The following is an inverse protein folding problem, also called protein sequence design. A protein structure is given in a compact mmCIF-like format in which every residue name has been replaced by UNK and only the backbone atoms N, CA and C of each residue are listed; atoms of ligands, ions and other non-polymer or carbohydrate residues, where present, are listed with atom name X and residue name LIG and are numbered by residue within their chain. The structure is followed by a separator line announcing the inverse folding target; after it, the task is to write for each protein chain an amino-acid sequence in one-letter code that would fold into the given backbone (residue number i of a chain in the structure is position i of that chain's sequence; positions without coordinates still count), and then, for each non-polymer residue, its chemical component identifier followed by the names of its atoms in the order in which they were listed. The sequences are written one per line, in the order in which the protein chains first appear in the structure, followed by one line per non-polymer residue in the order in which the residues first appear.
data_IF_916865117827
#
_entry.id   IF_916865117827
#
_cell.length_a   1.000
_cell.length_b   1.000
_cell.length_c   1.000
_cell.angle_alpha   90.00
_cell.angle_beta   90.00
_cell.angle_gamma   90.00
#
_symmetry.space_group_name_H-M   'P 1'
#
loop_
_entity.id
_entity.type
_entity.pdbx_description
1 polymer ?
#
# COMPACT_ATOMS: atom_id res chain seq x y z
N UNK A 1 34.42 8.85 5.62
CA UNK A 1 33.89 7.53 5.19
C UNK A 1 33.11 6.95 6.89
N UNK A 2 32.26 5.88 6.32
CA UNK A 2 31.23 5.33 7.87
C UNK A 2 32.17 4.05 8.03
N UNK A 3 32.82 4.36 9.29
CA UNK A 3 33.59 2.98 9.44
C UNK A 3 33.33 1.96 9.62
N UNK A 4 33.82 0.36 9.26
CA UNK A 4 32.73 -0.81 8.90
C UNK A 4 32.72 -0.73 10.86
N UNK A 5 31.57 -1.80 11.39
CA UNK A 5 31.49 -1.94 12.38
C UNK A 5 31.67 -3.71 12.58
N UNK A 6 32.45 -4.26 13.02
CA UNK A 6 32.77 -5.98 13.47
C UNK A 6 32.44 -6.48 14.42
N UNK A 7 32.08 -7.68 14.43
CA UNK A 7 31.92 -8.72 15.28
C UNK A 7 32.44 -8.50 16.87
N UNK A 8 34.16 -7.98 16.74
CA UNK A 8 34.91 -7.44 17.63
C UNK A 8 34.36 -6.27 18.65
N UNK A 9 33.67 -5.30 17.41
CA UNK A 9 33.52 -4.22 18.31
C UNK A 9 31.81 -4.32 19.29
N UNK A 10 30.91 -5.13 18.28
CA UNK A 10 29.94 -5.54 19.45
C UNK A 10 30.01 -6.17 20.45
N UNK A 11 30.65 -7.33 20.58
CA UNK A 11 31.09 -7.80 21.69
C UNK A 11 32.11 -7.23 22.77
N UNK A 12 33.09 -6.47 22.62
CA UNK A 12 33.15 -5.21 23.06
C UNK A 12 32.90 -4.20 24.06
N UNK A 13 31.13 -4.02 23.53
CA UNK A 13 30.28 -3.32 24.01
C UNK A 13 29.52 -4.26 24.67
N UNK A 14 29.87 -5.74 25.11
CA UNK A 14 29.17 -6.50 26.10
C UNK A 14 27.55 -6.95 24.74
N UNK A 15 27.50 -6.68 23.87
CA UNK A 15 26.22 -7.24 23.06
C UNK A 15 26.45 -8.80 22.54
N UNK A 16 25.18 -9.17 22.62
CA UNK A 16 25.48 -10.92 21.82
C UNK A 16 24.93 -11.04 20.27
N UNK A 17 25.33 -12.16 19.72
CA UNK A 17 24.89 -12.35 18.12
C UNK A 17 24.39 -13.26 17.77
N UNK A 18 24.03 -12.95 16.30
CA UNK A 18 23.05 -14.59 15.80
C UNK A 18 23.51 -13.82 14.52
N UNK A 19 22.93 -15.28 13.81
CA UNK A 19 22.68 -15.58 12.30
C UNK A 19 21.35 -15.98 12.16
N UNK A 20 20.62 -14.84 11.05
CA UNK A 20 19.27 -15.30 10.49
C UNK A 20 18.80 -15.74 9.32
N UNK A 21 17.68 -16.06 9.29
CA UNK A 21 18.03 -17.03 8.20
C UNK A 21 19.28 -18.29 7.46
N UNK A 22 19.20 -18.41 6.17
CA UNK A 22 20.24 -18.93 5.18
C UNK A 22 20.84 -18.12 5.37
N UNK A 23 21.55 -16.90 5.69
CA UNK A 23 22.75 -16.03 5.63
C UNK A 23 23.79 -16.19 6.72
N UNK A 24 24.96 -16.29 6.20
CA UNK A 24 26.39 -16.20 7.16
C UNK A 24 26.66 -14.59 7.76
N UNK A 25 25.39 -14.23 7.29
CA UNK A 25 25.79 -12.51 8.04
C UNK A 25 25.30 -11.98 9.43
N UNK A 26 25.97 -11.96 10.71
CA UNK A 26 26.19 -11.65 12.03
C UNK A 26 25.45 -10.29 12.50
N UNK A 27 24.62 -10.48 12.97
CA UNK A 27 23.15 -9.69 13.74
C UNK A 27 23.46 -9.44 15.00
N UNK A 28 23.79 -8.82 15.62
CA UNK A 28 24.46 -8.05 17.37
C UNK A 28 21.84 -8.49 17.71
N UNK A 29 21.91 -8.71 18.80
CA UNK A 29 20.75 -8.99 19.70
C UNK A 29 20.68 -7.77 20.78
N UNK A 30 19.80 -7.24 20.64
CA UNK A 30 18.82 -6.36 22.17
C UNK A 30 17.59 -7.54 22.81
N UNK A 31 17.76 -7.87 23.81
CA UNK A 31 16.36 -8.42 24.25
C UNK A 31 16.15 -9.77 23.82
N UNK A 32 17.56 -10.67 22.91
CA UNK A 32 16.93 -11.72 22.55
C UNK A 32 16.69 -11.46 21.06
N UNK A 33 16.55 -10.04 20.16
CA UNK A 33 15.87 -9.89 18.94
C UNK A 33 17.02 -9.71 18.52
N UNK A 34 16.84 -9.36 16.78
CA UNK A 34 18.18 -8.30 15.86
C UNK A 34 17.34 -7.40 16.06
N UNK A 35 18.98 -6.27 15.90
CA UNK A 35 18.28 -4.77 16.44
C UNK A 35 17.97 -4.10 15.25
N UNK A 36 18.04 -4.95 13.93
CA UNK A 36 17.72 -4.31 12.34
C UNK A 36 16.30 -4.73 12.14
N UNK A 37 15.68 -5.89 12.60
CA UNK A 37 14.25 -6.13 12.23
C UNK A 37 13.53 -6.50 13.48
N UNK A 38 14.03 -6.30 14.52
CA UNK A 38 13.16 -7.08 15.67
C UNK A 38 13.11 -9.06 15.86
N UNK A 39 13.62 -9.56 14.79
CA UNK A 39 13.50 -10.84 14.53
C UNK A 39 13.99 -11.54 15.81
N UNK A 40 13.19 -12.54 16.21
CA UNK A 40 13.64 -13.76 17.17
C UNK A 40 14.67 -14.17 16.23
N UNK A 41 15.79 -14.48 16.55
CA UNK A 41 17.00 -15.65 16.49
C UNK A 41 17.54 -16.55 17.26
N UNK A 42 17.17 -17.91 16.42
CA UNK A 42 17.69 -18.91 17.68
C UNK A 42 18.94 -18.77 17.63
N UNK A 43 19.84 -18.68 18.91
CA UNK A 43 21.11 -18.21 18.73
C UNK A 43 21.39 -19.74 18.83
N UNK A 44 21.97 -19.28 17.60
CA UNK A 44 23.22 -20.57 16.82
C UNK A 44 24.69 -20.13 17.25
N UNK A 45 25.31 -21.04 18.01
CA UNK A 45 26.57 -21.02 18.25
C UNK A 45 27.63 -20.90 17.31
N UNK A 46 28.31 -19.88 16.59
CA UNK A 46 28.89 -20.00 15.29
C UNK A 46 30.00 -19.23 15.66
N UNK A 47 31.20 -20.05 15.18
CA UNK A 47 32.46 -19.23 15.13
C UNK A 47 32.91 -17.91 14.00
N UNK A 48 33.08 -17.00 14.74
CA UNK A 48 33.28 -15.59 13.48
C UNK A 48 34.13 -15.12 14.46
N UNK A 49 35.11 -14.88 13.49
CA UNK A 49 36.62 -14.14 13.78
C UNK A 49 36.33 -12.46 14.23
N UNK A 50 36.83 -11.83 15.06
CA UNK A 50 36.91 -10.35 15.33
C UNK A 50 36.41 -9.33 14.32
N UNK A 51 37.15 -9.91 13.27
CA UNK A 51 37.39 -8.68 12.34
C UNK A 51 35.57 -8.97 11.50
N UNK A 52 35.01 -10.11 11.24
CA UNK A 52 33.55 -10.11 10.17
C UNK A 52 32.94 -9.14 10.61
N UNK A 53 32.74 -8.21 9.69
CA UNK A 53 31.67 -7.37 9.38
C UNK A 53 30.39 -7.58 9.52
N UNK A 54 29.49 -6.75 10.71
CA UNK A 54 28.29 -6.79 11.12
C UNK A 54 27.31 -6.42 9.75
N UNK A 55 25.65 -6.89 9.72
CA UNK A 55 24.90 -6.58 8.68
C UNK A 55 24.93 -5.00 8.85
N UNK A 56 24.79 -4.44 7.92
CA UNK A 56 25.18 -2.90 7.46
C UNK A 56 24.31 -2.20 8.06
N UNK A 57 22.93 -2.51 8.64
CA UNK A 57 21.81 -1.87 8.99
C UNK A 57 22.06 -2.54 10.45
N UNK A 58 22.58 -3.20 11.53
CA UNK A 58 22.88 -3.24 12.36
C UNK A 58 24.19 -2.58 13.05
N UNK A 59 25.31 -2.30 11.71
CA UNK A 59 26.42 -1.41 12.03
C UNK A 59 26.00 0.17 12.11
N UNK A 60 25.21 0.77 11.57
CA UNK A 60 24.16 1.96 12.04
C UNK A 60 23.52 1.97 13.56
N UNK A 61 22.96 1.03 13.86
CA UNK A 61 22.21 1.37 15.13
C UNK A 61 22.85 1.10 16.35
N UNK A 62 23.74 0.11 16.27
CA UNK A 62 24.97 -0.15 17.21
C UNK A 62 26.05 0.90 17.63
N UNK A 63 25.64 1.91 16.53
CA UNK A 63 26.41 3.18 16.75
C UNK A 63 25.69 3.96 17.59
N UNK A 64 24.37 3.76 17.68
CA UNK A 64 23.46 4.99 18.20
C UNK A 64 23.12 4.36 19.67
N UNK A 65 23.18 3.28 20.27
CA UNK A 65 22.69 2.43 21.05
C UNK A 65 24.12 2.74 22.17
N UNK A 66 23.55 2.83 23.13
CA UNK A 66 24.86 2.36 24.79
C UNK A 66 24.21 1.28 25.19
N UNK A 67 25.36 0.03 25.58
CA UNK A 67 24.98 -1.06 26.13
C UNK A 67 25.65 -1.37 27.47
N UNK A 68 25.08 -0.53 28.50
CA UNK A 68 25.37 -0.33 29.55
C UNK A 68 24.17 -1.46 30.04
N UNK A 69 24.65 -2.47 31.01
CA UNK A 69 23.35 -2.79 31.95
C UNK A 69 23.62 -1.93 33.37
N UNK A 70 22.25 -1.73 34.09
CA UNK A 70 21.99 -1.66 35.60
C UNK A 70 21.23 -0.54 35.51
N UNK A 71 19.79 -0.81 35.62
CA UNK A 71 18.77 -0.16 36.88
C UNK A 71 18.37 1.43 37.15
N UNK A 72 17.35 1.40 37.27
CA UNK A 72 16.26 3.12 37.69
C UNK A 72 17.02 3.04 39.02
N UNK A 73 16.05 4.62 39.42
CA UNK A 73 14.68 4.88 39.49
C UNK A 73 13.97 5.92 38.88
N UNK A 74 12.52 5.86 39.44
CA UNK A 74 12.08 7.15 39.37
C UNK A 74 12.23 8.10 40.38
N UNK A 75 11.91 9.60 40.19
CA UNK A 75 11.50 10.50 41.30
C UNK A 75 10.13 11.29 40.74
N UNK A 76 9.06 10.59 41.51
CA UNK A 76 8.28 12.10 41.82
C UNK A 76 8.56 13.40 42.14
N UNK A 77 8.05 14.08 41.79
CA UNK A 77 7.92 15.52 42.54
C UNK A 77 6.20 15.50 43.17
N UNK A 78 6.50 16.23 44.66
CA UNK A 78 5.48 16.59 45.28
C UNK A 78 6.07 17.56 45.86
N UNK A 79 4.98 19.11 45.63
CA UNK A 79 5.28 20.36 46.69
C UNK A 79 3.50 20.61 46.47
N UNK A 80 2.84 20.45 47.72
CA UNK A 80 2.31 21.53 48.64
C UNK A 80 1.54 22.79 48.10
N UNK A 81 0.44 22.13 48.41
CA UNK A 81 -0.61 23.47 48.97
C UNK A 81 -0.14 24.71 49.93
N UNK A 82 -0.40 25.79 49.58
CA UNK A 82 -0.85 26.44 50.77
C UNK A 82 -1.82 27.71 50.27
N UNK A 83 -3.07 27.74 50.61
CA UNK A 83 -4.06 29.00 50.81
C UNK A 83 -3.72 29.96 51.45
N UNK A 84 -4.18 30.98 51.27
CA UNK A 84 -4.63 32.48 51.95
C UNK A 84 -5.56 33.05 51.18
N UNK A 85 -6.58 33.73 51.64
CA UNK A 85 -8.35 34.77 51.21
C UNK A 85 -7.76 36.16 50.85
N UNK A 86 -9.54 36.94 50.74
CA UNK A 86 -9.57 38.05 50.88
C UNK A 86 -9.51 38.83 49.62
N UNK A 87 -10.34 39.29 49.58
CA UNK A 87 -11.84 40.12 49.44
C UNK A 87 -11.83 41.45 48.86
N UNK A 88 -12.14 42.05 47.57
CA UNK A 88 -13.71 42.94 48.27
C UNK A 88 -13.50 44.39 48.31
N UNK A 89 -13.93 45.32 46.92
CA UNK A 89 -14.68 46.49 46.60
C UNK A 89 -13.89 47.67 45.95
N UNK A 90 -14.41 48.03 44.76
CA UNK A 90 -15.48 49.37 44.60
C UNK A 90 -14.36 50.95 44.22
N UNK A 91 -14.66 51.79 43.72
CA UNK A 91 -15.93 52.04 43.10
C UNK A 91 -15.73 52.99 41.66
N UNK A 92 -16.93 52.88 41.12
CA UNK A 92 -16.96 54.64 40.39
C UNK A 92 -16.30 55.69 39.75
N UNK A 93 -16.67 56.22 38.62
CA UNK A 93 -16.10 57.02 38.29
C UNK A 93 -16.82 57.62 36.29
N UNK A 94 -17.93 57.88 36.57
CA UNK A 94 -18.61 58.01 34.93
C UNK A 94 -17.87 59.04 34.54
N UNK A 95 -17.70 59.66 33.43
CA UNK A 95 -18.04 60.98 32.80
C UNK A 95 -18.51 60.50 30.68
N UNK A 96 -19.40 61.06 30.12
CA UNK A 96 -20.10 60.52 28.88
C UNK A 96 -19.32 61.62 28.04
N UNK A 97 -19.14 61.88 27.19
CA UNK A 97 -19.58 61.96 25.58
C UNK A 97 -19.77 61.41 24.44
N UNK A 98 -20.43 62.10 23.92
CA UNK A 98 -21.51 61.16 22.77
C UNK A 98 -21.03 60.84 21.32
N UNK A 99 -21.72 59.93 21.07
CA UNK A 99 -21.88 58.76 19.73
C UNK A 99 -21.09 58.62 18.78
N UNK A 100 -20.70 57.69 17.68
CA UNK A 100 -21.77 57.00 16.95
C UNK A 100 -21.97 55.25 17.24
N UNK A 101 -22.57 55.11 16.79
CA UNK A 101 -23.52 53.41 16.99
C UNK A 101 -22.61 52.41 16.56
N UNK A 102 -22.34 51.39 17.36
CA UNK A 102 -22.28 50.54 17.95
C UNK A 102 -21.29 49.93 17.36
N UNK A 103 -19.83 50.00 17.26
CA UNK A 103 -18.78 49.10 17.65
C UNK A 103 -18.20 48.84 19.07
N UNK A 104 -18.37 47.27 19.22
CA UNK A 104 -18.34 47.39 20.96
C UNK A 104 -16.52 48.11 21.24
N UNK A 105 -16.41 48.96 21.99
CA UNK A 105 -15.06 49.55 23.00
C UNK A 105 -13.84 47.91 22.44
N UNK A 106 -12.66 48.28 22.37
CA UNK A 106 -11.75 47.34 21.97
C UNK A 106 -11.42 46.52 23.51
N UNK A 107 -11.66 47.10 24.08
CA UNK A 107 -11.50 47.01 25.76
C UNK A 107 -12.44 45.08 25.87
N UNK A 108 -14.07 45.49 25.78
CA UNK A 108 -15.08 45.13 25.48
C UNK A 108 -14.92 43.65 24.74
N UNK A 109 -14.29 43.91 23.52
CA UNK A 109 -14.22 43.09 22.55
C UNK A 109 -12.93 42.39 22.83
N UNK A 110 -12.00 42.63 23.40
CA UNK A 110 -10.84 41.60 23.73
C UNK A 110 -11.63 41.03 24.61
N UNK A 111 -11.89 41.26 25.99
CA UNK A 111 -12.91 40.55 27.36
C UNK A 111 -13.74 39.32 26.90
N UNK A 112 -14.70 39.34 25.55
CA UNK A 112 -15.76 38.93 25.51
C UNK A 112 -15.09 37.91 24.61
N UNK A 113 -13.74 37.74 23.67
CA UNK A 113 -13.16 36.80 23.11
C UNK A 113 -12.49 35.85 23.88
N UNK A 114 -11.72 36.96 24.96
CA UNK A 114 -11.21 35.89 26.27
C UNK A 114 -11.78 34.96 27.15
N UNK A 115 -13.02 35.25 27.15
CA UNK A 115 -13.91 34.86 28.20
C UNK A 115 -14.89 33.50 27.67
N UNK A 116 -14.66 33.71 25.89
CA UNK A 116 -14.93 32.48 25.36
C UNK A 116 -14.07 31.60 25.42
N UNK A 117 -12.90 32.21 25.13
CA UNK A 117 -11.85 30.79 24.83
C UNK A 117 -11.73 30.54 26.11
N UNK A 118 -11.92 31.07 27.49
CA UNK A 118 -11.84 30.57 28.56
C UNK A 118 -13.03 29.58 28.84
N UNK A 119 -13.81 29.52 28.11
CA UNK A 119 -15.26 29.05 28.50
C UNK A 119 -14.88 27.26 27.56
N UNK A 120 -13.78 26.12 28.01
CA UNK A 120 -14.08 25.07 27.60
C UNK A 120 -15.65 24.26 27.28
N UNK A 121 -16.30 24.56 27.83
CA UNK A 121 -17.57 23.96 27.72
C UNK A 121 -18.04 24.18 26.55
N UNK A 122 -17.82 25.24 25.35
CA UNK A 122 -18.44 25.83 24.64
C UNK A 122 -17.37 26.54 23.58
N UNK A 123 -16.39 26.97 23.36
CA UNK A 123 -14.96 27.28 22.75
C UNK A 123 -15.02 25.96 21.66
N UNK A 124 -14.97 26.44 20.40
CA UNK A 124 -14.05 25.53 19.36
C UNK A 124 -12.54 25.64 19.22
N UNK A 125 -11.97 25.09 19.47
CA UNK A 125 -10.41 24.87 19.38
C UNK A 125 -10.21 25.83 18.24
N UNK A 126 -10.69 25.05 16.81
CA UNK A 126 -10.45 25.18 15.62
C UNK A 126 -10.21 26.93 15.74
N UNK A 127 -10.75 27.77 16.29
CA UNK A 127 -10.90 29.34 16.29
C UNK A 127 -9.84 29.70 17.42
N UNK A 128 -8.53 29.02 17.73
CA UNK A 128 -8.30 29.73 18.62
C UNK A 128 -7.35 30.59 17.74
N UNK A 129 -6.96 30.21 16.93
CA UNK A 129 -5.36 30.76 15.86
C UNK A 129 -6.25 32.37 15.72
N UNK A 130 -7.37 32.42 14.93
CA UNK A 130 -7.88 33.52 14.57
C UNK A 130 -8.73 34.42 15.37
N UNK A 131 -9.28 34.26 16.37
CA UNK A 131 -9.42 34.59 17.99
C UNK A 131 -8.32 35.08 18.41
N UNK A 132 -7.17 34.04 18.48
CA UNK A 132 -5.24 34.72 18.98
C UNK A 132 -5.12 36.05 18.10
N UNK A 133 -5.19 35.87 17.30
CA UNK A 133 -4.72 37.06 16.00
C UNK A 133 -5.96 38.23 16.07
N UNK A 134 -7.15 38.22 16.38
CA UNK A 134 -8.12 39.48 16.44
C UNK A 134 -7.42 39.49 17.79
N UNK A 135 -7.43 39.16 18.90
CA UNK A 135 -7.53 39.68 20.12
C UNK A 135 -6.13 40.42 19.99
N UNK A 136 -4.86 39.85 19.51
CA UNK A 136 -3.21 40.78 19.52
C UNK A 136 -3.64 41.73 18.79
N UNK A 137 -4.49 42.03 17.50
CA UNK A 137 -4.31 43.15 16.86
C UNK A 137 -5.54 44.10 17.61
N UNK A 138 -6.26 43.92 18.25
CA UNK A 138 -6.99 44.42 19.60
C UNK A 138 -6.63 45.22 20.48
N UNK A 139 -5.81 44.40 20.80
CA UNK A 139 -4.65 44.86 22.20
C UNK A 139 -4.05 46.07 21.67
N UNK A 140 -2.91 46.26 20.63
CA UNK A 140 -2.11 47.39 20.04
C UNK A 140 -3.13 49.09 19.84
N UNK A 141 -4.77 48.59 20.26
CA UNK A 141 -5.42 49.56 20.38
C UNK A 141 -5.49 50.07 22.27
N UNK A 142 -5.10 49.32 23.21
CA UNK A 142 -5.23 49.33 24.75
C UNK A 142 -4.03 50.18 25.11
N UNK A 143 -4.29 51.05 26.05
CA UNK A 143 -3.42 51.50 26.75
C UNK A 143 -2.48 50.52 27.43
N UNK A 144 -0.90 50.83 27.71
CA UNK A 144 -0.02 49.96 27.87
C UNK A 144 -0.04 48.96 29.31
N UNK A 145 -0.75 49.44 30.33
CA UNK A 145 -1.05 48.89 31.49
C UNK A 145 -2.64 47.43 31.48
N UNK A 146 -3.51 47.71 30.22
CA UNK A 146 -4.33 47.11 30.21
C UNK A 146 -4.03 45.68 29.07
N UNK A 147 -3.22 46.07 28.36
CA UNK A 147 -1.93 45.33 27.04
C UNK A 147 -1.51 44.05 27.61
N UNK A 148 -0.89 44.08 28.87
CA UNK A 148 -0.08 43.31 29.75
C UNK A 148 -0.63 42.39 29.87
N UNK A 149 -1.73 42.67 30.88
CA UNK A 149 -2.67 41.94 31.61
C UNK A 149 -3.53 41.18 30.91
N UNK A 150 -4.04 41.46 29.22
CA UNK A 150 -4.59 40.55 28.52
C UNK A 150 -3.77 39.97 27.80
N UNK A 151 -2.77 40.46 27.29
CA UNK A 151 -1.68 39.17 26.70
C UNK A 151 -1.38 38.29 27.88
N UNK A 152 -1.65 38.21 29.10
CA UNK A 152 -1.30 37.19 29.72
C UNK A 152 -2.36 35.95 29.74
N UNK A 153 -3.33 36.84 29.94
CA UNK A 153 -4.78 35.91 29.55
C UNK A 153 -4.90 35.05 28.58
N UNK A 154 -4.43 36.19 27.28
CA UNK A 154 -4.40 35.34 25.96
C UNK A 154 -3.41 33.72 25.46
N UNK A 155 -2.52 34.10 26.58
CA UNK A 155 -1.24 32.93 26.87
C UNK A 155 -1.86 31.99 27.65
N UNK A 156 -2.30 32.17 28.54
CA UNK A 156 -3.12 31.06 29.57
C UNK A 156 -4.41 30.58 28.86
N UNK A 157 -5.02 31.19 28.41
CA UNK A 157 -6.30 30.61 27.76
C UNK A 157 -6.00 29.90 25.99
N UNK A 158 -4.64 30.43 25.65
CA UNK A 158 -4.13 29.39 24.22
C UNK A 158 -3.37 28.01 24.97
N UNK A 159 -2.69 28.23 26.55
CA UNK A 159 -2.18 27.12 26.83
C UNK A 159 -3.00 26.25 27.14
N UNK A 160 -4.42 26.52 27.86
CA UNK A 160 -5.40 25.57 28.42
C UNK A 160 -5.99 24.74 27.31
N UNK A 161 -6.21 25.63 25.87
CA UNK A 161 -6.66 24.79 24.73
C UNK A 161 -6.00 23.65 24.54
N UNK A 162 -4.20 24.22 24.15
CA UNK A 162 -3.48 23.54 23.64
C UNK A 162 -3.63 22.07 24.69
N UNK A 163 -3.32 22.08 25.56
CA UNK A 163 -3.82 21.07 26.67
C UNK A 163 -4.59 20.50 26.59
N UNK A 164 -6.27 20.99 27.24
CA UNK A 164 -7.20 20.53 26.13
C UNK A 164 -7.23 19.25 25.02
N UNK A 165 -6.91 19.89 24.09
CA UNK A 165 -6.77 19.54 22.61
C UNK A 165 -5.67 18.47 22.62
N UNK A 166 -4.46 18.13 23.41
CA UNK A 166 -3.67 17.40 23.79
C UNK A 166 -4.36 15.47 24.70
N UNK A 167 -4.92 16.21 25.73
CA UNK A 167 -5.65 15.37 26.86
C UNK A 167 -7.23 14.69 25.86
N UNK A 168 -7.89 15.29 24.72
CA UNK A 168 -8.90 15.05 23.86
C UNK A 168 -8.22 14.00 23.20
N UNK A 169 -7.27 14.26 22.32
CA UNK A 169 -6.25 13.61 21.27
C UNK A 169 -5.88 12.26 21.79
N UNK A 170 -5.07 12.28 24.07
CA UNK A 170 -4.96 11.09 23.82
C UNK A 170 -6.37 10.09 24.51
N UNK A 171 -7.19 10.98 24.84
CA UNK A 171 -8.42 10.42 25.25
C UNK A 171 -9.45 9.59 24.07
N UNK A 172 -9.33 10.21 22.90
CA UNK A 172 -9.49 9.33 21.55
C UNK A 172 -8.79 8.58 21.53
N UNK A 173 -7.11 8.26 21.41
CA UNK A 173 -6.52 7.38 20.62
C UNK A 173 -6.51 6.48 22.18
N UNK A 174 -6.74 6.43 23.30
CA UNK A 174 -7.09 5.35 24.30
C UNK A 174 -8.50 4.48 23.86
N UNK A 175 -9.20 5.20 23.99
CA UNK A 175 -11.09 4.96 23.34
C UNK A 175 -10.70 4.01 22.24
N UNK A 176 -9.97 4.67 21.09
CA UNK A 176 -9.60 3.87 20.04
C UNK A 176 -8.33 2.54 19.92
N UNK A 177 -7.79 2.46 20.86
CA UNK A 177 -7.51 1.45 21.25
C UNK A 177 -8.06 0.41 22.39
N UNK A 178 -8.98 0.68 22.71
CA UNK A 178 -9.74 0.13 24.06
C UNK A 178 -10.59 -0.79 23.40
N UNK A 179 -11.26 0.26 21.90
CA UNK A 179 -12.74 -0.43 21.18
C UNK A 179 -11.49 -1.39 20.46
N UNK A 180 -10.40 -1.46 20.18
CA UNK A 180 -9.39 -2.20 19.01
C UNK A 180 -9.18 -3.35 20.15
N UNK A 181 -8.86 -3.41 21.50
CA UNK A 181 -9.05 -4.06 22.35
C UNK A 181 -9.65 -5.11 22.59
N UNK A 182 -10.86 -4.33 22.50
CA UNK A 182 -12.70 -5.30 22.84
C UNK A 182 -13.06 -6.79 21.65
N UNK A 183 -12.37 -5.82 20.30
CA UNK A 183 -12.41 -6.72 19.53
C UNK A 183 -11.37 -7.56 19.30
N UNK A 184 -11.32 -8.46 20.37
CA UNK A 184 -10.57 -9.47 20.37
C UNK A 184 -10.57 -10.89 19.73
N UNK A 185 -10.92 -10.76 18.38
CA UNK A 185 -10.56 -12.14 17.79
C UNK A 185 -10.63 -11.03 15.89
N UNK A 186 -9.37 -10.41 15.90
CA UNK A 186 -9.45 -9.52 14.50
C UNK A 186 -8.82 -10.60 13.47
N UNK A 187 -8.24 -11.41 13.40
CA UNK A 187 -7.97 -12.21 12.87
C UNK A 187 -8.88 -13.79 13.19
N UNK A 188 -9.49 -14.48 12.31
CA UNK A 188 -10.75 -15.55 11.96
C UNK A 188 -9.63 -16.39 12.20
N UNK A 189 -9.46 -17.76 13.38
CA UNK A 189 -8.55 -18.93 13.75
C UNK A 189 -9.24 -19.47 13.14
N UNK A 190 -10.67 -19.82 13.56
CA UNK A 190 -11.18 -21.21 13.05
C UNK A 190 -12.59 -20.70 12.05
N UNK A 191 -12.64 -21.26 11.32
CA UNK A 191 -13.79 -20.92 9.66
C UNK A 191 -14.89 -22.03 10.76
N UNK A 192 -14.96 -22.51 11.20
CA UNK A 192 -16.09 -23.38 10.86
C UNK A 192 -17.34 -22.39 12.06
N UNK A 193 -16.63 -21.46 12.61
CA UNK A 193 -17.15 -20.27 13.40
C UNK A 193 -17.36 -19.06 12.90
N UNK A 194 -17.29 -19.20 11.51
CA UNK A 194 -17.58 -18.30 10.43
C UNK A 194 -19.08 -18.50 9.88
N UNK A 195 -19.90 -17.97 10.14
CA UNK A 195 -21.27 -18.29 9.04
C UNK A 195 -21.26 -18.20 7.69
N UNK A 196 -21.75 -19.55 7.44
CA UNK A 196 -21.86 -19.83 6.20
C UNK A 196 -20.60 -20.29 5.26
N UNK A 197 -19.48 -20.58 6.31
CA UNK A 197 -17.97 -20.91 5.47
C UNK A 197 -18.06 -22.50 5.13
N UNK A 198 -18.90 -23.22 5.92
CA UNK A 198 -19.17 -24.74 5.79
C UNK A 198 -19.92 -24.90 4.47
N UNK A 199 -21.00 -24.52 4.22
CA UNK A 199 -21.83 -24.07 3.01
C UNK A 199 -21.12 -23.93 1.62
N UNK A 200 -20.45 -22.69 2.18
CA UNK A 200 -19.22 -22.77 1.04
C UNK A 200 -17.85 -23.53 0.63
N UNK A 201 -17.74 -24.60 1.86
CA UNK A 201 -16.52 -25.50 1.75
C UNK A 201 -17.65 -26.62 0.70
N UNK A 202 -18.61 -27.14 0.97
CA UNK A 202 -19.58 -28.05 0.19
C UNK A 202 -19.95 -27.08 -1.34
N UNK A 203 -20.14 -26.11 -1.55
CA UNK A 203 -21.04 -25.66 -2.63
C UNK A 203 -18.93 -26.12 -3.49
N UNK A 204 -18.11 -25.12 -3.24
CA UNK A 204 -16.71 -24.98 -3.50
C UNK A 204 -16.23 -26.78 -3.94
N UNK A 205 -16.78 -27.81 -3.33
CA UNK A 205 -16.08 -29.05 -3.34
C UNK A 205 -16.97 -29.90 -4.76
N UNK A 206 -18.29 -29.69 -4.61
CA UNK A 206 -19.22 -29.67 -5.68
C UNK A 206 -18.71 -29.13 -7.35
N UNK A 207 -18.16 -27.81 -6.95
CA UNK A 207 -17.89 -27.16 -8.60
C UNK A 207 -16.10 -27.99 -8.51
N UNK A 208 -15.64 -27.95 -7.55
CA UNK A 208 -13.94 -28.49 -7.67
C UNK A 208 -14.30 -30.22 -8.66
N UNK A 209 -15.09 -31.18 -7.53
CA UNK A 209 -15.62 -32.45 -8.14
C UNK A 209 -16.05 -32.07 -9.63
N UNK A 210 -17.15 -31.29 -10.03
CA UNK A 210 -18.06 -30.98 -11.46
C UNK A 210 -16.26 -30.66 -12.51
N UNK A 211 -14.99 -30.08 -12.05
CA UNK A 211 -14.26 -29.96 -12.86
C UNK A 211 -13.43 -31.32 -13.32
N UNK A 212 -13.55 -31.78 -12.36
CA UNK A 212 -12.77 -33.35 -12.40
C UNK A 212 -14.02 -33.89 -13.67
N UNK A 213 -15.47 -34.22 -13.37
CA UNK A 213 -16.24 -35.08 -13.95
C UNK A 213 -16.10 -34.78 -15.39
N UNK A 214 -16.17 -32.96 -15.47
CA UNK A 214 -16.70 -32.31 -16.80
C UNK A 214 -16.26 -33.05 -17.88
N UNK A 215 -16.74 -33.84 -18.65
CA UNK A 215 -16.44 -33.58 -20.54
C UNK A 215 -16.69 -32.02 -21.25
N UNK A 216 -17.20 -31.40 -20.16
CA UNK A 216 -17.13 -29.82 -20.63
C UNK A 216 -16.29 -29.03 -20.70
N UNK A 217 -16.32 -27.05 -20.73
CA UNK A 217 -15.11 -26.59 -20.50
C UNK A 217 -14.86 -26.23 -18.96
N UNK A 218 -13.51 -26.99 -19.31
CA UNK A 218 -12.81 -26.63 -18.05
C UNK A 218 -12.53 -25.50 -17.32
N UNK A 219 -12.56 -24.62 -17.47
CA UNK A 219 -12.54 -23.06 -18.03
C UNK A 219 -13.74 -22.34 -17.12
N UNK A 220 -14.63 -22.94 -17.24
CA UNK A 220 -15.85 -21.98 -16.86
C UNK A 220 -15.84 -22.71 -15.11
N UNK A 221 -16.29 -24.10 -14.86
CA UNK A 221 -16.14 -24.44 -13.76
C UNK A 221 -14.94 -24.22 -12.73
N UNK A 222 -13.34 -23.78 -13.18
CA UNK A 222 -12.27 -23.37 -12.81
C UNK A 222 -12.77 -21.87 -12.49
N UNK A 223 -13.44 -21.43 -13.15
CA UNK A 223 -14.14 -19.99 -12.88
C UNK A 223 -14.97 -19.87 -11.58
N UNK A 224 -16.16 -20.62 -11.49
CA UNK A 224 -17.09 -20.87 -10.57
C UNK A 224 -16.24 -21.26 -9.41
N UNK A 225 -15.38 -22.18 -9.08
CA UNK A 225 -14.49 -22.82 -8.18
C UNK A 225 -14.06 -21.36 -7.69
N UNK A 226 -13.25 -20.54 -8.68
CA UNK A 226 -12.58 -19.57 -8.32
C UNK A 226 -13.57 -18.29 -7.33
N UNK A 227 -14.60 -18.42 -8.09
CA UNK A 227 -15.60 -17.06 -7.36
C UNK A 227 -16.41 -17.09 -5.80
N UNK A 228 -16.40 -18.99 -5.62
CA UNK A 228 -16.95 -19.83 -4.13
C UNK A 228 -15.71 -19.38 -3.42
N UNK A 229 -14.22 -19.56 -4.02
CA UNK A 229 -12.86 -19.18 -3.18
C UNK A 229 -12.89 -17.95 -2.48
N UNK A 230 -13.39 -17.10 -3.49
CA UNK A 230 -13.23 -15.14 -3.50
C UNK A 230 -14.13 -14.98 -2.20
N UNK A 231 -15.49 -16.13 -2.37
CA UNK A 231 -16.26 -15.58 -1.66
C UNK A 231 -16.28 -15.92 0.00
N UNK A 232 -15.48 -16.99 -0.40
CA UNK A 232 -14.95 -17.42 1.40
C UNK A 232 -14.04 -16.63 2.39
N UNK A 233 -12.85 -16.25 1.00
CA UNK A 233 -11.62 -15.15 1.59
C UNK A 233 -12.51 -14.01 1.77
N UNK A 234 -13.62 -13.39 1.22
CA UNK A 234 -14.07 -12.19 1.96
C UNK A 234 -15.01 -12.55 3.29
N UNK A 235 -15.23 -13.16 4.04
CA UNK A 235 -15.28 -13.58 5.33
C UNK A 235 -14.71 -13.65 6.00
N UNK A 236 -13.41 -14.36 5.88
CA UNK A 236 -12.69 -14.82 6.35
C UNK A 236 -11.60 -13.33 6.90
N UNK A 237 -10.78 -13.11 8.21
CA UNK A 237 -10.54 -11.93 8.61
C UNK A 237 -8.66 -12.20 8.57
N UNK A 238 -8.04 -11.56 8.11
CA UNK A 238 -6.86 -11.33 8.53
C UNK A 238 -6.21 -10.94 9.82
N UNK A 239 -4.62 -10.67 9.97
CA UNK A 239 -4.69 -10.41 11.57
C UNK A 239 -4.45 -8.44 11.56
N UNK A 240 -4.92 -7.79 10.29
CA UNK A 240 -5.62 -6.99 10.22
C UNK A 240 -6.75 -6.44 10.26
N UNK A 241 -7.67 -7.21 10.51
CA UNK A 241 -9.04 -7.33 10.39
C UNK A 241 -9.73 -6.78 9.06
N UNK A 242 -8.56 -7.13 8.02
CA UNK A 242 -9.52 -7.00 6.21
C UNK A 242 -9.74 -8.65 6.15
N UNK A 243 -10.50 -8.26 5.23
CA UNK A 243 -10.71 -9.17 4.13
C UNK A 243 -9.92 -10.19 3.90
N UNK A 244 -9.63 -11.54 3.61
CA UNK A 244 -8.30 -12.44 3.25
C UNK A 244 -8.40 -12.68 2.07
N UNK A 245 -7.98 -11.69 1.09
CA UNK A 245 -8.45 -11.71 0.02
C UNK A 245 -7.15 -12.33 -0.50
N UNK A 246 -5.93 -12.77 -0.06
CA UNK A 246 -4.52 -13.13 -0.29
C UNK A 246 -4.79 -14.65 0.05
N UNK A 247 -5.32 -15.19 1.04
CA UNK A 247 -5.66 -16.32 1.54
C UNK A 247 -4.22 -17.03 2.27
N UNK A 248 -3.84 -16.08 3.14
CA UNK A 248 -2.87 -16.40 4.18
C UNK A 248 -3.21 -17.33 5.71
N UNK A 249 -3.71 -16.24 5.77
CA UNK A 249 -4.83 -16.78 7.45
C UNK A 249 -5.04 -18.35 7.42
N UNK A 250 -4.99 -18.83 8.95
CA UNK A 250 -4.93 -19.82 9.16
C UNK A 250 -6.06 -20.42 8.64
N UNK A 251 -7.26 -19.77 9.19
CA UNK A 251 -8.85 -20.20 8.73
C UNK A 251 -8.88 -20.54 7.13
N UNK A 252 -8.07 -19.79 6.87
CA UNK A 252 -8.48 -19.45 5.04
C UNK A 252 -7.83 -21.81 4.60
N UNK A 253 -6.31 -21.44 5.28
CA UNK A 253 -5.68 -22.68 4.69
C UNK A 253 -6.78 -23.91 5.53
N UNK A 254 -7.25 -23.97 6.82
CA UNK A 254 -8.27 -25.07 7.32
C UNK A 254 -9.33 -25.19 5.96
N UNK A 255 -9.78 -24.01 5.71
CA UNK A 255 -11.31 -24.40 4.57
C UNK A 255 -10.45 -24.57 3.45
N UNK A 256 -9.43 -24.38 2.71
CA UNK A 256 -8.90 -24.44 1.45
C UNK A 256 -8.66 -26.63 1.60
N UNK A 257 -8.10 -26.38 3.27
CA UNK A 257 -7.85 -28.15 2.92
C UNK A 257 -8.88 -29.08 3.40
N UNK A 258 -10.07 -28.43 3.87
CA UNK A 258 -11.02 -29.24 3.95
C UNK A 258 -12.08 -28.98 2.77
N UNK A 259 -12.45 -28.47 2.27
CA UNK A 259 -12.54 -28.14 0.67
C UNK A 259 -12.29 -29.12 -0.55
N UNK A 260 -10.72 -28.93 -0.43
CA UNK A 260 -10.08 -30.36 -1.14
C UNK A 260 -10.33 -31.67 -0.76
N UNK A 261 -10.23 -32.13 0.95
CA UNK A 261 -10.74 -33.03 1.06
C UNK A 261 -12.49 -33.73 0.88
N UNK A 262 -13.23 -32.51 1.30
CA UNK A 262 -14.40 -32.95 0.28
C UNK A 262 -14.12 -33.41 -0.99
N UNK A 263 -13.91 -32.19 -1.74
CA UNK A 263 -13.68 -32.74 -3.28
C UNK A 263 -13.30 -34.10 -3.84
N UNK A 264 -12.34 -34.90 -2.71
CA UNK A 264 -11.77 -35.89 -3.00
C UNK A 264 -12.56 -36.89 -2.34
N UNK A 265 -13.07 -37.20 -1.62
CA UNK A 265 -14.56 -38.23 -1.33
C UNK A 265 -15.35 -37.62 -2.14
N UNK A 266 -15.93 -36.74 -2.64
CA UNK A 266 -17.13 -36.63 -3.64
C UNK A 266 -16.69 -37.32 -5.27
N UNK A 267 -15.66 -37.74 -5.19
CA UNK A 267 -14.92 -38.53 -6.20
C UNK A 267 -14.78 -40.03 -6.02
N UNK A 268 -15.37 -41.04 -6.50
CA UNK A 268 -15.14 -42.58 -6.12
C UNK A 268 -13.43 -42.76 -6.16
N UNK A 269 -13.25 -43.75 -5.44
CA UNK A 269 -12.21 -44.57 -5.46
C UNK A 269 -11.19 -45.12 -6.52
N UNK A 270 -11.40 -45.46 -7.57
CA UNK A 270 -11.03 -46.41 -8.35
C UNK A 270 -10.97 -45.45 -9.53
N UNK A 271 -8.92 -44.56 -9.47
CA UNK A 271 -9.10 -43.91 -10.71
C UNK A 271 -7.15 -44.05 -11.28
N UNK A 272 -6.60 -44.19 -12.39
CA UNK A 272 -5.30 -44.44 -12.93
C UNK A 272 -4.45 -43.11 -12.66
N UNK A 273 -3.12 -43.35 -12.89
CA UNK A 273 -2.28 -42.86 -11.99
C UNK A 273 -2.23 -41.07 -13.17
N UNK A 274 -2.93 -40.91 -14.41
CA UNK A 274 -3.24 -39.95 -14.83
C UNK A 274 -3.94 -38.72 -13.99
N UNK A 275 -4.68 -39.58 -13.19
CA UNK A 275 -5.31 -38.55 -12.21
C UNK A 275 -4.73 -37.02 -11.71
N UNK A 276 -3.42 -37.58 -11.28
CA UNK A 276 -3.06 -36.69 -10.30
C UNK A 276 -2.56 -35.33 -11.09
N UNK A 277 -2.09 -35.72 -12.74
CA UNK A 277 -1.78 -34.90 -13.41
C UNK A 277 -2.62 -34.24 -13.91
N UNK A 278 -4.14 -34.89 -14.20
CA UNK A 278 -5.31 -33.86 -13.84
C UNK A 278 -5.76 -32.77 -12.70
N UNK A 279 -5.20 -33.44 -11.80
CA UNK A 279 -5.62 -32.63 -10.48
C UNK A 279 -4.66 -31.60 -10.72
N UNK A 280 -3.43 -31.55 -10.55
CA UNK A 280 -2.51 -30.37 -11.13
C UNK A 280 -2.65 -29.48 -11.58
N UNK A 281 -3.37 -30.01 -13.17
CA UNK A 281 -4.00 -29.33 -14.00
C UNK A 281 -5.18 -28.39 -13.75
N UNK A 282 -6.11 -28.70 -12.97
CA UNK A 282 -7.15 -28.37 -12.33
C UNK A 282 -7.19 -27.12 -11.11
N UNK A 283 -6.50 -27.50 -10.43
CA UNK A 283 -5.51 -26.37 -9.04
C UNK A 283 -4.69 -25.31 -9.88
N UNK A 284 -3.85 -25.79 -11.10
CA UNK A 284 -3.68 -24.49 -12.18
C UNK A 284 -4.12 -24.01 -12.54
N UNK A 285 -5.39 -24.49 -13.52
CA UNK A 285 -6.40 -23.44 -13.53
C UNK A 285 -7.48 -22.36 -12.82
N UNK A 286 -7.70 -23.61 -11.89
CA UNK A 286 -8.36 -21.97 -10.62
C UNK A 286 -7.32 -21.35 -10.03
N UNK A 287 -6.25 -21.51 -9.51
CA UNK A 287 -5.17 -20.53 -9.47
C UNK A 287 -5.15 -19.60 -10.48
N UNK A 288 -5.20 -19.39 -12.17
CA UNK A 288 -4.93 -18.52 -12.50
C UNK A 288 -6.54 -18.05 -12.89
N UNK A 289 -7.72 -19.01 -12.73
CA UNK A 289 -8.65 -17.77 -12.87
C UNK A 289 -8.75 -16.84 -11.18
N UNK A 290 -8.36 -17.32 -10.21
CA UNK A 290 -8.64 -16.72 -9.29
C UNK A 290 -7.53 -15.58 -9.11
N UNK A 291 -6.31 -15.17 -9.97
CA UNK A 291 -6.24 -14.15 -10.25
C UNK A 291 -6.82 -13.29 -10.93
N UNK A 292 -7.84 -13.46 -11.40
CA UNK A 292 -8.52 -12.64 -12.63
C UNK A 292 -9.71 -12.14 -11.62
N UNK A 293 -10.67 -13.10 -10.93
CA UNK A 293 -11.64 -12.86 -10.08
C UNK A 293 -11.30 -12.14 -8.89
N UNK A 294 -10.23 -12.53 -8.39
CA UNK A 294 -9.70 -11.35 -7.21
C UNK A 294 -8.78 -9.77 -8.13
N UNK A 295 -8.59 -9.75 -9.36
CA UNK A 295 -8.09 -8.52 -9.14
C UNK A 295 -9.66 -7.60 -10.04
N UNK A 296 -10.23 -8.63 -10.57
CA UNK A 296 -11.58 -7.77 -10.96
C UNK A 296 -12.65 -7.32 -10.08
N UNK A 297 -12.74 -8.53 -8.61
CA UNK A 297 -13.05 -7.61 -6.99
C UNK A 297 -12.67 -6.56 -6.89
N UNK A 298 -11.14 -6.42 -6.66
CA UNK A 298 -10.39 -5.16 -6.31
C UNK A 298 -10.90 -3.96 -7.20
N UNK A 299 -10.80 -4.04 -8.59
CA UNK A 299 -11.12 -3.41 -9.30
C UNK A 299 -12.76 -2.33 -9.13
N UNK A 300 -13.22 -3.71 -9.14
CA UNK A 300 -14.92 -3.24 -8.63
C UNK A 300 -15.12 -2.58 -7.13
N UNK A 301 -13.97 -2.26 -6.48
CA UNK A 301 -13.99 -1.64 -5.35
C UNK A 301 -14.41 -0.38 -5.34
N UNK A 302 -13.66 0.51 -6.34
CA UNK A 302 -14.18 2.19 -6.73
C UNK A 302 -15.38 1.95 -7.25
N UNK A 303 -16.37 1.32 -7.55
CA UNK A 303 -18.04 1.42 -7.71
C UNK A 303 -18.44 0.77 -6.63
N UNK A 304 -18.22 0.07 -5.93
CA UNK A 304 -19.09 -0.82 -4.50
C UNK A 304 -18.31 0.11 -3.29
N UNK A 305 -18.87 1.36 -2.37
CA UNK A 305 -19.01 2.24 -1.43
C UNK A 305 -19.13 1.30 -0.08
N UNK A 306 -19.50 0.26 -0.34
CA UNK A 306 -19.82 -1.12 0.53
C UNK A 306 -19.05 -1.75 0.90
N UNK A 307 -18.61 -2.46 -0.01
CA UNK A 307 -17.61 -3.46 0.09
C UNK A 307 -15.98 -3.20 0.12
N UNK A 308 -16.10 -1.75 -0.16
CA UNK A 308 -14.90 -0.43 -0.14
C UNK A 308 -15.16 -0.15 1.90
N UNK A 309 -15.67 0.20 2.29
CA UNK A 309 -16.12 0.21 3.89
C UNK A 309 -15.39 -1.27 4.62
N UNK A 310 -15.34 -2.09 3.82
CA UNK A 310 -14.68 -3.67 5.14
C UNK A 310 -13.42 -3.17 4.81
N UNK A 311 -12.64 -2.28 3.97
CA UNK A 311 -11.34 -2.03 3.97
C UNK A 311 -11.00 -0.86 4.39
N UNK A 312 -11.82 0.68 4.51
CA UNK A 312 -11.34 1.37 5.02
C UNK A 312 -12.06 1.75 6.40
N UNK A 313 -12.82 0.77 7.29
CA UNK A 313 -13.33 1.14 8.32
C UNK A 313 -12.98 -0.39 9.13
N UNK A 314 -12.11 -1.10 8.26
CA UNK A 314 -11.31 -1.92 9.43
C UNK A 314 -10.59 -1.69 10.47
N UNK A 315 -10.16 -2.72 11.57
CA UNK A 315 -9.62 -2.35 13.01
C UNK A 315 -7.58 -1.18 12.31
N UNK A 316 -7.33 -2.06 11.60
CA UNK A 316 -5.91 -1.73 10.84
C UNK A 316 -6.55 -1.14 9.33
N UNK A 317 -7.37 0.03 8.84
CA UNK A 317 -7.44 0.17 7.68
C UNK A 317 -6.65 0.70 6.48
N UNK A 318 -6.81 0.56 5.43
CA UNK A 318 -6.36 0.28 4.07
C UNK A 318 -5.67 1.92 4.02
N UNK A 319 -4.66 2.68 4.03
CA UNK A 319 -4.10 3.70 4.12
C UNK A 319 -4.46 4.46 2.74
N UNK A 320 -5.56 5.00 1.94
CA UNK A 320 -5.74 5.50 0.73
C UNK A 320 -5.22 7.23 0.55
N UNK A 321 -4.19 7.26 -0.31
CA UNK A 321 -3.74 8.51 -0.46
C UNK A 321 -4.42 9.56 -1.11
N UNK A 322 -4.16 10.78 -1.05
CA UNK A 322 -5.26 11.72 -1.58
C UNK A 322 -5.20 11.81 -3.31
N UNK A 323 -6.17 11.74 -3.44
CA UNK A 323 -6.77 11.78 -5.27
C UNK A 323 -6.59 9.92 -5.73
N UNK A 324 -6.09 9.16 -4.82
CA UNK A 324 -5.85 7.58 -4.75
C UNK A 324 -7.25 6.92 -4.84
N UNK A 325 -7.28 5.91 -5.61
CA UNK A 325 -8.42 4.95 -5.76
C UNK A 325 -8.52 4.08 -4.82
N UNK A 326 -9.80 3.44 -4.53
CA UNK A 326 -9.94 2.59 -3.86
C UNK A 326 -9.02 1.61 -3.63
N UNK A 327 -9.08 0.92 -4.98
CA UNK A 327 -8.30 -0.26 -5.61
C UNK A 327 -7.21 -0.38 -5.61
N UNK A 328 -6.81 0.80 -6.29
CA UNK A 328 -5.07 1.07 -6.03
C UNK A 328 -4.10 0.87 -4.58
N UNK A 329 -5.31 0.96 -3.48
CA UNK A 329 -4.99 1.36 -2.26
C UNK A 329 -4.67 -0.14 -1.37
N UNK A 330 -5.68 -0.69 -2.03
CA UNK A 330 -5.90 -2.23 -1.73
C UNK A 330 -4.64 -3.19 -2.46
N UNK A 331 -4.64 -2.97 -4.07
CA UNK A 331 -3.72 -3.68 -4.17
C UNK A 331 -2.30 -3.05 -4.17
N UNK A 332 -1.86 -2.17 -3.16
CA UNK A 332 -0.74 -1.92 -3.00
C UNK A 332 -0.63 -2.03 -1.54
N UNK A 333 -1.22 -2.74 -0.45
CA UNK A 333 -1.57 -3.02 1.07
C UNK A 333 -0.99 -4.59 0.37
N UNK A 334 -1.66 -5.33 -0.12
CA UNK A 334 -1.87 -6.97 -0.42
C UNK A 334 -0.88 -7.17 -1.13
N UNK A 335 0.03 -6.11 -1.86
CA UNK A 335 0.76 -6.15 -3.06
C UNK A 335 0.48 -7.53 -4.10
N UNK A 336 -0.49 -7.06 -4.46
CA UNK A 336 -1.22 -7.79 -5.52
C UNK A 336 -1.02 -6.95 -6.76
N UNK A 337 -0.72 -7.92 -7.78
CA UNK A 337 -0.22 -7.06 -9.15
C UNK A 337 -1.73 -6.53 -9.52
N UNK A 338 -1.95 -5.37 -9.94
CA UNK A 338 -3.20 -4.98 -10.75
C UNK A 338 -3.31 -5.43 -11.97
N UNK A 339 -2.77 -6.31 -12.70
CA UNK A 339 -3.43 -6.98 -13.81
C UNK A 339 -3.14 -8.56 -13.36
N UNK A 340 -4.01 -9.47 -13.74
CA UNK A 340 -3.92 -10.59 -13.99
C UNK A 340 -3.36 -11.57 -14.22
N UNK A 341 -2.84 -13.15 -14.31
CA UNK A 341 -1.89 -13.62 -15.34
C UNK A 341 -2.82 -13.97 -16.79
N UNK A 342 -3.88 -14.01 -16.89
CA UNK A 342 -4.55 -13.98 -17.90
C UNK A 342 -4.11 -12.79 -18.75
N UNK A 343 -4.04 -11.45 -18.29
CA UNK A 343 -4.07 -10.46 -19.26
C UNK A 343 -2.74 -10.09 -19.16
N UNK A 344 -2.06 -10.41 -18.18
CA UNK A 344 -0.22 -10.32 -18.20
C UNK A 344 0.37 -11.41 -19.70
N UNK A 345 -0.36 -12.71 -20.18
CA UNK A 345 0.00 -13.64 -20.52
C UNK A 345 -0.69 -13.26 -22.00
N UNK A 346 -1.50 -12.65 -21.76
CA UNK A 346 -2.26 -11.44 -23.19
C UNK A 346 -1.18 -10.69 -23.86
N UNK A 347 -0.53 -9.74 -23.05
CA UNK A 347 0.15 -8.62 -23.05
C UNK A 347 1.57 -9.29 -23.51
N UNK A 348 1.97 -10.62 -23.07
CA UNK A 348 3.05 -11.04 -23.30
C UNK A 348 3.12 -11.70 -24.75
N UNK A 349 2.43 -12.25 -25.39
CA UNK A 349 1.48 -12.78 -26.48
C UNK A 349 1.71 -12.27 -27.22
N UNK A 350 1.03 -10.92 -26.96
CA UNK A 350 1.06 -9.58 -28.32
C UNK A 350 2.26 -9.04 -28.51
N UNK A 351 2.91 -9.35 -27.46
CA UNK A 351 4.65 -8.57 -27.70
C UNK A 351 5.48 -9.31 -28.32
N UNK A 352 5.24 -10.91 -28.61
CA UNK A 352 5.79 -11.59 -29.07
C UNK A 352 5.36 -11.52 -30.50
N UNK A 353 4.18 -12.02 -31.03
CA UNK A 353 3.63 -11.53 -32.00
C UNK A 353 3.84 -9.85 -33.02
N UNK A 354 4.21 -9.03 -31.93
CA UNK A 354 4.99 -7.69 -32.43
C UNK A 354 6.54 -7.70 -32.94
N UNK A 355 7.02 -8.66 -32.32
CA UNK A 355 8.73 -8.85 -32.12
C UNK A 355 8.71 -10.07 -33.36
N UNK A 356 8.16 -10.89 -33.14
CA UNK A 356 7.79 -11.60 -34.29
C UNK A 356 7.59 -11.52 -35.63
N UNK A 357 6.83 -10.76 -35.73
CA UNK A 357 6.91 -9.60 -37.06
C UNK A 357 7.15 -8.60 -37.50
N UNK A 358 8.16 -8.04 -36.60
CA UNK A 358 9.32 -7.07 -36.62
C UNK A 358 10.72 -7.91 -37.13
N UNK A 359 10.85 -8.91 -36.65
CA UNK A 359 12.05 -9.74 -37.14
C UNK A 359 11.81 -10.31 -38.66
N UNK A 360 10.06 -10.70 -38.59
CA UNK A 360 10.17 -11.05 -40.23
C UNK A 360 10.26 -10.12 -41.45
N UNK A 361 9.90 -9.42 -41.24
CA UNK A 361 9.70 -8.01 -41.83
C UNK A 361 11.16 -7.30 -42.41
N UNK A 362 12.08 -7.95 -40.92
CA UNK A 362 13.79 -7.41 -40.94
C UNK A 362 14.41 -8.31 -42.32
N UNK A 363 14.11 -9.58 -41.81
CA UNK A 363 14.53 -10.58 -42.84
C UNK A 363 14.31 -10.18 -44.60
N UNK A 364 12.98 -9.81 -44.65
CA UNK A 364 12.72 -9.55 -45.73
C UNK A 364 13.36 -8.34 -46.29
N UNK A 365 13.75 -7.10 -45.72
CA UNK A 365 13.68 -5.89 -45.94
C UNK A 365 15.89 -6.36 -46.32
N UNK A 366 16.59 -7.23 -45.28
CA UNK A 366 17.69 -8.11 -45.54
C UNK A 366 18.27 -8.81 -46.93
N UNK A 367 16.90 -9.43 -47.25
CA UNK A 367 16.89 -9.87 -48.73
C UNK A 367 16.45 -8.96 -49.64
N UNK A 368 15.71 -8.27 -49.86
CA UNK A 368 15.66 -7.49 -51.23
C UNK A 368 16.81 -6.39 -50.68
N UNK A 369 17.37 -5.85 -50.11
CA UNK A 369 18.40 -4.96 -49.70
C UNK A 369 19.53 -5.92 -50.54
N UNK A 370 19.88 -7.10 -49.93
CA UNK A 370 20.85 -8.07 -51.27
C UNK A 370 20.99 -8.13 -52.58
N UNK A 371 19.56 -8.47 -52.87
CA UNK A 371 19.10 -9.07 -54.21
C UNK A 371 19.28 -7.55 -54.93
N UNK A 372 19.06 -6.44 -54.42
CA UNK A 372 19.35 -5.00 -54.92
C UNK A 372 20.53 -4.78 -55.30
N UNK A 373 21.39 -5.07 -54.27
CA UNK A 373 23.25 -4.95 -54.26
C UNK A 373 23.42 -5.45 -55.51
N UNK A 374 22.98 -7.06 -55.37
CA UNK A 374 23.65 -7.95 -56.61
C UNK A 374 23.15 -7.66 -57.77
N UNK A 375 21.95 -7.03 -58.41
CA UNK A 375 21.37 -6.46 -59.27
C UNK A 375 22.02 -4.95 -59.36
N UNK A 376 23.17 -4.68 -58.91
CA UNK A 376 23.50 -2.94 -59.16
C UNK A 376 22.36 -1.58 -59.36
N UNK A 377 21.07 -1.79 -58.57
CA UNK A 377 19.57 -0.90 -58.69
C UNK A 377 20.43 0.01 -57.96
N UNK A 378 21.12 0.99 -57.56
CA UNK A 378 21.27 1.62 -56.15
C UNK A 378 20.17 2.78 -55.92
N UNK A 379 18.87 2.63 -56.27
CA UNK A 379 17.46 3.39 -55.76
C UNK A 379 17.09 2.17 -54.77
N UNK A 380 17.27 0.85 -55.10
CA UNK A 380 16.71 -0.71 -54.71
C UNK A 380 17.49 -0.63 -52.81
N UNK A 381 18.86 -0.29 -53.06
CA UNK A 381 19.29 -0.54 -52.25
C UNK A 381 19.14 0.64 -51.05
N UNK A 382 19.00 2.14 -51.60
CA UNK A 382 18.75 2.93 -50.40
C UNK A 382 17.61 3.01 -50.00
N UNK A 383 16.30 2.50 -50.41
CA UNK A 383 15.01 2.22 -50.38
C UNK A 383 14.84 0.92 -48.89
N UNK A 384 15.91 -0.43 -49.77
CA UNK A 384 15.72 -0.85 -48.32
C UNK A 384 16.38 -0.92 -47.19
N UNK A 385 17.80 0.60 -47.12
CA UNK A 385 18.06 0.69 -45.81
C UNK A 385 17.27 1.82 -45.45
N UNK A 386 16.41 2.66 -45.73
CA UNK A 386 15.74 3.68 -44.97
C UNK A 386 14.61 2.50 -44.57
N UNK A 387 13.44 1.41 -45.14
CA UNK A 387 13.06 1.11 -44.55
C UNK A 387 13.73 0.13 -43.32
N UNK A 388 15.16 -0.60 -43.57
CA UNK A 388 15.61 -1.16 -42.24
C UNK A 388 15.78 -0.30 -41.49
N UNK A 389 16.21 0.68 -41.50
CA UNK A 389 16.47 2.24 -40.56
C UNK A 389 14.61 2.48 -39.57
N UNK A 390 13.84 2.66 -40.46
CA UNK A 390 12.41 2.24 -40.03
C UNK A 390 11.94 1.01 -39.33
N UNK A 391 12.32 -0.22 -39.47
CA UNK A 391 11.50 -0.93 -39.05
C UNK A 391 12.55 -1.23 -37.63
N UNK A 392 14.06 -0.54 -37.57
CA UNK A 392 14.87 -0.15 -36.57
C UNK A 392 14.38 0.48 -35.46
N UNK A 393 14.15 1.73 -35.83
CA UNK A 393 12.77 2.63 -35.38
C UNK A 393 11.73 2.16 -34.81
N UNK A 394 10.76 1.56 -35.47
CA UNK A 394 9.69 0.47 -34.61
C UNK A 394 10.00 -0.72 -33.45
N UNK A 395 11.05 -1.55 -33.96
CA UNK A 395 11.70 -2.05 -32.91
C UNK A 395 12.11 -1.56 -31.51
N UNK A 396 12.92 0.38 -31.44
CA UNK A 396 13.05 0.73 -30.73
C UNK A 396 12.12 1.85 -30.00
N UNK A 397 10.37 1.28 -30.50
CA UNK A 397 9.83 2.31 -29.96
C UNK A 397 9.62 1.76 -27.84
N UNK A 398 9.59 2.38 -27.38
CA UNK A 398 9.52 1.89 -25.62
C UNK A 398 8.06 1.52 -26.12
N UNK A 399 8.03 0.21 -25.19
CA UNK A 399 6.81 -0.95 -24.99
C UNK A 399 5.71 -0.28 -24.61
N UNK A 400 6.47 0.35 -23.67
CA UNK A 400 5.37 1.31 -22.89
C UNK A 400 4.61 2.44 -23.44
N UNK A 401 4.99 3.24 -24.63
CA UNK A 401 4.61 3.83 -25.26
C UNK A 401 3.36 3.35 -26.07
N UNK A 402 3.27 2.26 -26.62
CA UNK A 402 2.90 1.18 -27.41
C UNK A 402 1.55 0.81 -26.79
N UNK A 403 2.09 0.22 -25.30
CA UNK A 403 0.90 -0.14 -24.31
C UNK A 403 0.02 0.79 -24.13
N UNK A 404 0.75 1.91 -23.84
CA UNK A 404 -0.23 3.18 -22.98
C UNK A 404 -1.24 3.54 -24.26
N UNK A 405 -0.95 3.20 -25.57
CA UNK A 405 -2.37 3.78 -26.74
C UNK A 405 -3.61 2.62 -26.05
N UNK A 406 -4.64 3.52 -26.34
CA UNK A 406 -5.75 2.97 -26.46
C UNK A 406 -6.07 2.11 -27.71
N UNK A 407 -7.11 1.14 -28.00
CA UNK A 407 -6.95 0.40 -28.97
C UNK A 407 -7.10 1.07 -30.22
N UNK A 408 -7.30 2.37 -30.38
CA UNK A 408 -7.59 3.35 -31.88
C UNK A 408 -6.20 3.20 -32.06
N UNK A 409 -5.01 3.69 -31.58
CA UNK A 409 -3.70 3.75 -31.48
C UNK A 409 -3.30 2.47 -31.99
N UNK A 410 -3.57 1.45 -31.45
CA UNK A 410 -2.99 0.12 -31.24
C UNK A 410 -3.12 0.00 -33.14
N UNK A 411 -4.52 0.24 -33.54
CA UNK A 411 -5.17 0.02 -35.06
C UNK A 411 -4.37 1.09 -35.87
N UNK A 412 -4.02 2.40 -35.65
CA UNK A 412 -3.39 3.23 -36.12
C UNK A 412 -1.56 2.54 -36.07
N UNK A 413 -1.01 1.93 -35.15
CA UNK A 413 0.46 1.96 -35.19
C UNK A 413 0.20 0.45 -36.59
N UNK A 414 -0.71 -0.38 -36.41
CA UNK A 414 -0.80 -1.36 -37.31
C UNK A 414 -1.15 -1.06 -38.55
N UNK A 415 -2.13 -0.04 -38.85
CA UNK A 415 -2.29 0.70 -40.15
C UNK A 415 -0.82 1.06 -41.06
N UNK A 416 0.08 2.18 -40.35
CA UNK A 416 0.81 2.84 -40.62
C UNK A 416 2.40 1.54 -41.03
N UNK A 417 2.32 0.68 -40.00
CA UNK A 417 2.99 -0.47 -40.47
C UNK A 417 2.47 -0.93 -41.34
N UNK A 418 1.25 -1.66 -42.17
CA UNK A 418 1.11 -1.94 -43.74
C UNK A 418 1.26 -1.07 -44.50
N UNK A 419 1.00 0.24 -44.11
CA UNK A 419 1.39 1.38 -45.41
C UNK A 419 2.03 0.94 -45.67
N UNK A 420 3.52 1.18 -44.81
CA UNK A 420 4.90 0.99 -45.05
C UNK A 420 5.29 -0.39 -46.06
N UNK A 421 4.89 -1.42 -45.71
CA UNK A 421 5.18 -2.48 -46.26
C UNK A 421 4.35 -2.52 -48.00
N UNK A 422 3.13 -1.54 -47.75
CA UNK A 422 2.58 -1.71 -49.16
C UNK A 422 3.45 -0.51 -50.22
N UNK A 423 4.38 0.41 -49.31
CA UNK A 423 5.17 1.30 -50.35
C UNK A 423 6.37 0.50 -50.24
N UNK A 424 6.95 -0.16 -49.90
CA UNK A 424 8.24 -1.11 -50.47
C UNK A 424 7.51 -2.12 -51.67
N UNK A 425 6.43 -2.90 -51.60
CA UNK A 425 6.12 -3.42 -52.40
C UNK A 425 6.28 -3.16 -53.81
N UNK A 426 5.49 -1.37 -53.89
CA UNK A 426 5.17 -0.97 -55.05
C UNK A 426 7.03 0.25 -55.35
N UNK A 427 8.07 0.47 -54.84
CA UNK A 427 9.28 0.81 -54.90
C UNK A 427 10.11 -0.55 -55.64
N UNK A 428 9.44 -1.87 -55.07
CA UNK A 428 10.32 -3.04 -55.12
C UNK A 428 9.89 -3.27 -56.95
N UNK A 429 8.04 -3.26 -56.84
CA UNK A 429 7.96 -3.31 -58.45
C UNK A 429 8.21 -2.60 -59.51
N UNK A 430 8.53 -1.00 -58.96
CA UNK A 430 8.58 -0.46 -59.89
C UNK A 430 10.18 -0.57 -60.60
N UNK A 431 10.98 -1.02 -59.74
CA UNK A 431 12.45 -1.36 -59.79
C UNK A 431 12.17 -2.45 -60.74
N UNK A 432 11.84 -3.30 -60.27
CA UNK A 432 11.98 -4.77 -61.54
C UNK A 432 11.12 -4.42 -62.69
N UNK A 433 10.36 -3.38 -63.04
CA UNK A 433 9.47 -3.08 -64.16
C UNK A 433 10.39 -2.51 -65.00
N UNK A 434 11.13 -2.07 -64.70
CA UNK A 434 12.41 -1.03 -65.31
C UNK A 434 13.85 -1.81 -65.41
N UNK A 435 13.84 -2.72 -65.07
CA UNK A 435 15.08 -3.91 -65.66
C UNK A 435 14.78 -4.63 -66.91
#
# INVERSE_FOLDING_TARGET
MVGTVTVGDVLKLGGTLATVGKGKVPHPLKDGKTICKGQEAEAQNFEHTPETTVCANCAKLVRQTTWTKDQAPAEETSAEETAAEETVAAKDGETAEETPADKPDALTEVSAILDRMEDDATYDPANAEEDGKRVEALLLELPNGKRTANRLRLREAQDAIAEAVKEADKAAAKAAAAASKALGVLETTDYHAVPGAEELAEEGAAKVAAIRDAIGSAAEAANEAANVQLHARRRFRNKDGLPDIDGKSQAWRDWSNDLNVKAEIAVTSDLPEDEKKRRTLIQGSVRAQMSQVRVDYIRALDHSPEEAALFLKAANPVKVKKDEKVSDAVFRHFGIASRSIAEKKRDDRAAKAITAGTRSAKESADQAAKTAKDKKTPVAVKAATVVETALRAFEKLPMDAIQAANAEGKERIQSDAKEMIGILEKIIQAAEGKA
#
